data_IF_807932983446
#
_entry.id   IF_807932983446
#
_cell.length_a   1.000
_cell.length_b   1.000
_cell.length_c   1.000
_cell.angle_alpha   90.00
_cell.angle_beta   90.00
_cell.angle_gamma   90.00
#
_symmetry.space_group_name_H-M   'P 1'
#
loop_
_entity.id
_entity.type
_entity.pdbx_description
1 polymer ?
#
# COMPACT_ATOMS: atom_id res chain seq x y z
N UNK A 1 6.56 4.87 -6.93
CA UNK A 1 8.02 5.18 -6.79
C UNK A 1 8.56 4.23 -7.63
N UNK A 2 9.66 4.20 -8.66
CA UNK A 2 10.51 3.35 -9.48
C UNK A 2 11.44 2.28 -8.83
N UNK A 3 11.07 1.20 -8.97
CA UNK A 3 12.17 0.60 -8.57
C UNK A 3 13.38 0.25 -9.58
N UNK A 4 14.38 0.45 -9.42
CA UNK A 4 15.53 0.27 -10.25
C UNK A 4 16.35 -0.95 -9.10
N UNK A 5 16.46 -2.09 -10.25
CA UNK A 5 17.32 -3.05 -9.70
C UNK A 5 18.79 -2.73 -9.42
N UNK A 6 19.21 -2.47 -8.20
CA UNK A 6 20.56 -2.07 -8.04
C UNK A 6 21.79 -3.13 -7.44
N UNK A 7 21.24 -4.16 -6.93
CA UNK A 7 22.09 -5.63 -6.60
C UNK A 7 21.56 -6.55 -7.19
N UNK A 8 22.60 -6.92 -8.02
CA UNK A 8 22.86 -8.33 -8.56
C UNK A 8 23.61 -9.24 -8.26
N UNK A 9 23.52 -10.74 -8.93
CA UNK A 9 23.97 -11.68 -8.92
C UNK A 9 23.78 -12.64 -7.98
N UNK A 10 23.04 -12.58 -6.86
CA UNK A 10 22.66 -13.62 -6.16
C UNK A 10 21.02 -13.32 -5.58
N UNK A 11 20.35 -14.40 -5.02
CA UNK A 11 18.94 -13.78 -4.28
C UNK A 11 19.36 -13.42 -2.68
N UNK A 12 18.80 -11.77 -2.22
CA UNK A 12 19.03 -11.31 -1.11
C UNK A 12 17.63 -11.94 -0.39
N UNK A 13 18.00 -11.72 1.16
CA UNK A 13 17.19 -12.16 2.13
C UNK A 13 17.00 -11.20 3.00
N UNK A 14 16.06 -11.18 4.42
CA UNK A 14 15.83 -10.19 5.20
C UNK A 14 17.09 -10.16 6.11
N UNK A 15 17.64 -11.07 6.35
CA UNK A 15 19.00 -11.28 7.26
C UNK A 15 19.75 -10.65 5.79
N UNK A 16 20.16 -10.86 5.24
CA UNK A 16 20.80 -9.70 4.56
C UNK A 16 20.67 -8.95 4.43
N UNK A 17 19.46 -8.05 4.40
CA UNK A 17 18.80 -6.75 4.35
C UNK A 17 19.09 -6.01 5.45
N UNK A 18 18.73 -6.40 6.93
CA UNK A 18 19.07 -6.10 8.10
C UNK A 18 20.64 -5.65 8.15
N UNK A 19 21.33 -6.57 7.65
CA UNK A 19 23.12 -6.34 7.37
C UNK A 19 23.39 -4.95 6.61
N UNK A 20 22.52 -4.49 5.76
CA UNK A 20 23.21 -3.23 5.29
C UNK A 20 23.72 -1.83 5.60
N UNK A 21 24.47 -1.33 5.84
CA UNK A 21 24.53 0.03 6.21
C UNK A 21 24.56 1.06 4.96
N UNK A 22 24.45 1.17 3.86
CA UNK A 22 24.15 2.26 3.44
C UNK A 22 22.57 3.07 3.82
N UNK A 23 22.73 4.35 3.39
CA UNK A 23 21.94 5.09 3.45
C UNK A 23 20.56 5.11 2.86
N UNK A 24 20.60 4.54 1.88
CA UNK A 24 19.09 3.78 0.62
C UNK A 24 18.00 3.46 1.37
N UNK A 25 17.41 3.94 1.00
CA UNK A 25 16.04 2.22 1.14
C UNK A 25 15.68 1.65 -0.06
N UNK A 26 15.77 0.39 0.90
CA UNK A 26 15.24 -1.20 -0.34
C UNK A 26 14.13 -1.70 0.07
N UNK A 27 13.67 -2.01 -1.33
CA UNK A 27 12.51 -3.52 -1.04
C UNK A 27 13.33 -4.65 -1.70
N UNK A 28 13.12 -5.88 -0.94
CA UNK A 28 13.49 -6.54 -1.71
C UNK A 28 11.99 -7.51 -2.32
N UNK A 29 12.14 -7.87 -3.46
CA UNK A 29 11.01 -8.69 -4.47
C UNK A 29 11.74 -10.04 -5.12
N UNK A 30 11.20 -11.27 -4.62
CA UNK A 30 11.59 -12.70 -4.96
C UNK A 30 13.06 -12.17 -4.94
N UNK A 31 13.54 -11.90 -3.95
CA UNK A 31 15.09 -11.88 -3.59
C UNK A 31 16.05 -10.91 -4.34
N UNK A 32 15.19 -9.95 -5.31
CA UNK A 32 16.06 -8.65 -5.94
C UNK A 32 15.81 -7.61 -5.68
N UNK A 33 16.93 -6.78 -5.01
CA UNK A 33 16.46 -5.67 -4.15
C UNK A 33 16.75 -4.51 -5.04
N UNK A 34 15.45 -3.58 -5.06
CA UNK A 34 15.48 -2.48 -5.36
C UNK A 34 15.86 -1.39 -4.50
N UNK A 35 16.30 -0.43 -4.64
CA UNK A 35 16.49 1.07 -4.69
C UNK A 35 14.77 1.85 -4.96
N UNK A 36 14.64 2.27 -3.55
CA UNK A 36 13.50 3.25 -3.16
C UNK A 36 14.05 4.66 -3.92
N UNK A 37 13.65 4.87 -5.15
CA UNK A 37 13.78 6.49 -5.98
C UNK A 37 13.00 6.46 -6.87
N UNK A 38 12.86 7.94 -6.98
CA UNK A 38 13.03 8.81 -6.53
C UNK A 38 11.89 9.95 -5.53
N UNK A 39 12.15 10.89 -4.86
CA UNK A 39 11.33 11.58 -3.81
C UNK A 39 9.99 11.70 -4.44
N UNK A 40 8.89 10.92 -3.53
CA UNK A 40 7.53 11.18 -3.85
C UNK A 40 7.08 12.65 -4.16
N UNK A 41 5.94 12.86 -5.03
CA UNK A 41 5.43 14.10 -5.58
C UNK A 41 4.76 14.55 -4.14
N UNK A 42 4.29 16.51 -4.11
CA UNK A 42 3.56 16.10 -3.06
C UNK A 42 2.11 15.91 -3.17
N UNK A 43 1.83 16.03 -4.71
CA UNK A 43 -0.07 15.29 -4.95
C UNK A 43 0.06 13.54 -3.90
N UNK A 44 1.75 12.60 -3.99
CA UNK A 44 1.37 11.57 -3.51
C UNK A 44 1.61 11.78 -1.98
N UNK A 45 2.60 12.53 -1.73
CA UNK A 45 2.24 12.95 -0.20
C UNK A 45 1.22 13.16 0.54
N UNK A 46 0.49 13.90 -0.40
CA UNK A 46 -0.82 14.61 0.15
C UNK A 46 -1.94 12.94 0.65
N UNK A 47 -1.92 12.21 -0.98
CA UNK A 47 -3.16 11.22 -0.76
C UNK A 47 -2.37 10.39 0.44
N UNK A 48 -1.13 9.76 0.53
CA UNK A 48 -0.47 8.73 1.69
C UNK A 48 -1.16 9.54 3.22
N UNK A 49 -0.85 11.08 2.97
CA UNK A 49 -1.52 11.50 4.44
C UNK A 49 -2.63 11.50 4.31
N UNK A 50 -3.31 11.67 3.42
CA UNK A 50 -5.16 11.97 4.14
C UNK A 50 -5.26 10.37 4.52
N UNK A 51 -4.96 9.47 3.52
CA UNK A 51 -5.33 7.86 4.21
C UNK A 51 -4.99 7.52 5.33
N UNK A 52 -3.63 7.81 5.63
CA UNK A 52 -3.07 7.89 7.22
C UNK A 52 -3.71 8.42 7.97
N UNK A 53 -4.03 9.30 8.15
CA UNK A 53 -5.14 10.16 9.07
C UNK A 53 -6.32 9.44 8.97
N UNK A 54 -7.34 9.56 7.63
CA UNK A 54 -8.63 8.84 8.18
C UNK A 54 -8.81 7.69 8.79
N UNK A 55 -7.92 6.82 8.16
CA UNK A 55 -7.29 5.30 8.91
C UNK A 55 -7.05 5.88 10.23
N UNK A 56 -6.26 6.05 10.68
CA UNK A 56 -5.03 6.37 12.08
C UNK A 56 -6.34 6.96 13.16
N UNK A 57 -7.07 7.86 12.46
CA UNK A 57 -8.04 8.57 13.49
C UNK A 57 -10.04 8.03 13.48
N UNK A 58 -10.44 6.97 12.70
CA UNK A 58 -11.27 6.43 12.56
C UNK A 58 -11.59 6.04 14.04
N UNK A 59 -12.73 6.18 15.08
CA UNK A 59 -12.96 5.15 15.93
C UNK A 59 -13.18 3.60 15.95
N UNK A 60 -13.85 3.25 14.47
CA UNK A 60 -14.24 2.08 14.53
C UNK A 60 -12.61 1.13 13.81
N UNK A 61 -11.26 2.06 13.82
CA UNK A 61 -10.28 1.48 13.55
C UNK A 61 -9.98 1.09 15.07
N UNK A 62 -9.66 -0.60 15.38
CA UNK A 62 -9.14 -0.89 16.09
C UNK A 62 -7.41 -1.80 16.07
N UNK A 63 -7.30 -1.27 14.32
CA UNK A 63 -6.06 -2.34 14.23
C UNK A 63 -4.90 -1.21 13.86
N UNK A 64 -3.71 -1.91 13.91
CA UNK A 64 -2.37 -1.09 13.49
C UNK A 64 -2.20 -0.16 12.40
N UNK A 65 -2.05 1.25 12.45
CA UNK A 65 -1.89 1.61 10.80
C UNK A 65 -0.44 2.41 10.67
N UNK A 66 0.27 2.09 9.92
CA UNK A 66 1.62 2.25 9.26
C UNK A 66 1.32 2.94 7.86
N UNK A 67 2.46 3.52 7.80
CA UNK A 67 3.05 4.06 7.03
C UNK A 67 4.09 3.93 6.65
N UNK A 68 4.74 4.12 5.30
CA UNK A 68 6.07 4.00 4.61
C UNK A 68 7.36 5.12 5.56
N UNK A 69 8.66 4.91 5.74
CA UNK A 69 9.48 3.71 5.96
C UNK A 69 8.59 2.71 7.01
N UNK A 70 8.39 1.83 6.80
CA UNK A 70 7.83 0.77 7.75
C UNK A 70 8.45 -0.52 6.98
N UNK A 71 9.13 -1.32 7.55
CA UNK A 71 9.12 -2.31 6.59
C UNK A 71 8.30 -3.80 6.84
N UNK A 72 7.83 -4.68 6.02
CA UNK A 72 6.59 -5.36 5.92
C UNK A 72 7.92 -6.70 5.53
N UNK A 73 8.09 -7.66 6.18
CA UNK A 73 8.49 -8.62 5.93
C UNK A 73 7.52 -10.03 5.62
N UNK A 74 7.25 -9.77 4.20
CA UNK A 74 6.16 -10.77 3.71
C UNK A 74 6.54 -12.71 3.84
N UNK A 75 8.13 -12.60 3.51
CA UNK A 75 8.51 -13.62 3.86
C UNK A 75 10.63 -13.22 3.62
N UNK A 76 11.60 -14.46 3.54
CA UNK A 76 12.80 -14.11 3.88
C UNK A 76 13.11 -13.52 2.38
N UNK A 77 12.47 -13.74 1.43
CA UNK A 77 12.87 -13.50 0.32
C UNK A 77 12.15 -12.12 -0.49
N UNK A 78 10.70 -11.72 0.44
CA UNK A 78 10.38 -10.52 0.03
C UNK A 78 9.70 -9.86 0.99
N UNK A 79 10.58 -8.49 1.09
CA UNK A 79 11.04 -7.10 2.30
C UNK A 79 10.41 -5.85 1.81
N UNK A 80 9.01 -5.50 1.88
CA UNK A 80 8.33 -4.62 1.05
C UNK A 80 7.80 -3.15 1.96
N UNK A 81 8.15 -1.63 1.73
CA UNK A 81 7.37 -0.88 2.16
C UNK A 81 6.40 -0.12 1.67
N UNK A 82 5.06 -0.67 2.02
CA UNK A 82 3.65 -0.21 1.44
C UNK A 82 3.31 1.43 2.13
N UNK A 83 3.10 2.50 1.36
CA UNK A 83 2.85 3.87 1.44
C UNK A 83 1.64 4.19 2.11
N UNK A 84 0.85 3.11 2.72
CA UNK A 84 -0.02 2.73 3.76
C UNK A 84 -0.02 1.86 3.99
N UNK A 85 -0.59 1.17 5.02
CA UNK A 85 -0.83 -0.53 5.42
C UNK A 85 -1.37 -0.47 6.59
N UNK A 86 -2.38 -1.57 7.00
CA UNK A 86 -3.04 -1.70 7.97
C UNK A 86 -2.68 -3.14 8.88
N UNK A 87 -3.03 -3.62 9.82
CA UNK A 87 -2.39 -5.01 10.84
C UNK A 87 -3.43 -4.62 11.95
N UNK A 88 -4.26 -6.07 12.22
CA UNK A 88 -5.36 -6.40 12.83
C UNK A 88 -4.94 -6.92 13.96
N UNK A 89 -4.06 -7.97 13.36
CA UNK A 89 -2.71 -8.90 14.26
C UNK A 89 -2.42 -8.66 14.91
N UNK A 90 -1.94 -8.35 16.54
CA UNK A 90 -1.35 -7.74 16.54
C UNK A 90 0.18 -8.55 17.09
N UNK A 91 0.09 -9.70 16.88
CA UNK A 91 1.13 -10.86 17.27
C UNK A 91 2.08 -10.50 15.89
N UNK A 92 1.35 -9.95 14.66
CA UNK A 92 2.82 -9.83 13.79
C UNK A 92 3.42 -8.31 13.66
N UNK A 93 3.24 -7.51 14.79
CA UNK A 93 3.96 -6.35 15.48
C UNK A 93 5.43 -6.90 15.81
N UNK A 94 6.71 -6.67 15.43
CA UNK A 94 7.66 -7.05 15.89
C UNK A 94 8.62 -5.38 16.21
N UNK A 95 9.26 -5.21 16.88
CA UNK A 95 10.04 -4.01 17.38
C UNK A 95 10.18 -3.17 16.28
N UNK A 96 11.22 -3.63 15.16
CA UNK A 96 11.59 -2.72 13.89
C UNK A 96 10.88 -3.08 12.53
N UNK A 97 9.65 -3.74 12.54
CA UNK A 97 8.92 -4.48 11.06
C UNK A 97 7.76 -5.09 12.15
N UNK A 98 6.92 -4.96 10.76
CA UNK A 98 5.61 -6.62 11.01
C UNK A 98 5.97 -7.52 10.08
N UNK A 99 5.90 -8.61 10.80
CA UNK A 99 6.01 -9.98 10.25
C UNK A 99 5.18 -10.87 9.21
N UNK A 100 5.01 -10.89 8.04
CA UNK A 100 3.79 -11.54 7.55
C UNK A 100 2.73 -10.59 6.66
N UNK A 101 2.00 -11.08 6.17
CA UNK A 101 0.78 -10.05 5.41
C UNK A 101 0.11 -8.92 6.32
N UNK A 102 -0.06 -7.85 5.94
CA UNK A 102 -1.00 -7.10 6.34
C UNK A 102 -2.38 -7.42 5.67
N UNK A 103 -3.44 -6.64 6.37
CA UNK A 103 -4.83 -7.16 6.16
C UNK A 103 -5.24 -6.00 4.85
N UNK A 104 -4.71 -4.81 5.24
CA UNK A 104 -5.23 -3.82 4.30
C UNK A 104 -3.50 -3.27 3.71
N UNK A 105 -3.23 -2.96 2.19
CA UNK A 105 -2.23 -2.44 1.77
C UNK A 105 -2.70 -1.26 0.69
N UNK A 106 -2.33 -0.14 0.81
CA UNK A 106 -2.89 0.84 -0.02
C UNK A 106 -0.92 1.38 -0.71
N UNK A 107 -0.87 1.46 -2.24
CA UNK A 107 -0.01 1.62 -2.52
C UNK A 107 -0.14 2.96 -3.51
N UNK A 108 0.43 4.23 -3.40
CA UNK A 108 0.01 5.24 -4.49
C UNK A 108 0.97 5.42 -5.50
N UNK A 109 0.29 5.35 -6.87
CA UNK A 109 1.38 5.31 -7.49
C UNK A 109 1.96 7.05 -7.91
N UNK A 110 3.45 6.73 -8.76
CA UNK A 110 3.91 7.84 -9.53
C UNK A 110 3.90 7.79 -11.04
N UNK A 111 3.81 8.84 -11.56
CA UNK A 111 3.24 8.69 -13.11
C UNK A 111 4.86 7.79 -14.08
N UNK A 112 5.86 8.04 -13.04
CA UNK A 112 7.11 7.03 -13.97
C UNK A 112 7.29 5.78 -13.88
N UNK A 113 6.07 4.97 -12.89
CA UNK A 113 6.91 3.94 -12.54
C UNK A 113 5.55 2.51 -12.57
N UNK A 114 4.71 2.84 -13.13
CA UNK A 114 3.23 2.25 -12.64
C UNK A 114 2.95 0.68 -13.31
N UNK A 115 3.82 0.70 -14.54
CA UNK A 115 3.43 -0.53 -15.23
C UNK A 115 4.33 -2.06 -14.58
N UNK A 116 5.38 -2.19 -14.25
CA UNK A 116 6.15 -2.96 -13.73
C UNK A 116 6.16 -3.31 -12.30
N UNK A 117 6.01 -1.96 -11.69
CA UNK A 117 5.66 -2.55 -10.25
C UNK A 117 4.29 -2.66 -9.80
N UNK A 118 3.42 -2.40 -10.66
CA UNK A 118 1.94 -2.84 -9.96
C UNK A 118 1.83 -4.09 -10.28
N UNK A 119 2.18 -4.88 -11.40
CA UNK A 119 2.23 -6.20 -12.00
C UNK A 119 3.30 -6.78 -10.59
N UNK A 120 3.97 -6.75 -10.20
CA UNK A 120 5.13 -7.60 -9.65
C UNK A 120 4.67 -7.16 -8.07
N UNK A 121 4.47 -6.34 -7.19
CA UNK A 121 3.92 -6.14 -5.97
C UNK A 121 2.32 -6.94 -6.07
N UNK A 122 1.80 -6.47 -6.95
CA UNK A 122 0.16 -7.55 -6.78
C UNK A 122 0.50 -8.42 -6.74
N UNK A 123 1.21 -9.78 -7.11
CA UNK A 123 1.42 -10.63 -7.55
C UNK A 123 1.95 -11.45 -6.45
N UNK A 124 2.55 -10.33 -5.98
CA UNK A 124 3.54 -10.67 -4.19
C UNK A 124 2.40 -10.60 -3.23
N UNK A 125 1.58 -9.27 -2.65
CA UNK A 125 0.51 -9.28 -2.51
C UNK A 125 -0.92 -10.22 -2.12
N UNK A 126 -0.95 -10.85 -3.31
CA UNK A 126 -2.45 -11.71 -4.03
C UNK A 126 -1.35 -13.24 -3.26
N UNK A 127 -0.08 -13.67 -3.51
CA UNK A 127 0.03 -14.94 -2.54
C UNK A 127 0.69 -15.13 -1.50
N UNK A 128 1.05 -13.75 -1.20
CA UNK A 128 1.13 -13.71 0.41
C UNK A 128 0.15 -13.43 1.26
N UNK A 129 -1.22 -13.56 0.79
CA UNK A 129 -2.20 -13.35 1.56
C UNK A 129 -2.28 -11.95 2.12
N UNK A 130 -2.65 -10.90 1.13
CA UNK A 130 -3.23 -9.12 1.69
C UNK A 130 -4.34 -9.59 1.27
N UNK A 131 -5.02 -9.38 2.20
CA UNK A 131 -6.43 -9.33 2.16
C UNK A 131 -7.16 -8.29 1.17
N UNK A 132 -6.78 -6.91 1.61
CA UNK A 132 -7.33 -6.23 0.54
C UNK A 132 -6.50 -5.17 -0.28
N UNK A 133 -6.31 -4.52 -1.21
CA UNK A 133 -4.65 -4.06 -2.38
C UNK A 133 -5.88 -3.02 -3.20
N UNK A 134 -5.27 -1.69 -2.51
CA UNK A 134 -5.68 -0.48 -3.40
C UNK A 134 -4.53 0.09 -3.95
N UNK A 135 -4.97 0.12 -5.24
CA UNK A 135 -3.78 1.08 -5.86
C UNK A 135 -4.49 2.00 -6.61
N UNK A 136 -3.79 3.39 -6.32
CA UNK A 136 -4.22 4.77 -6.44
C UNK A 136 -3.55 5.37 -7.20
N UNK A 137 -4.35 6.32 -7.70
CA UNK A 137 -4.11 6.98 -9.09
C UNK A 137 -4.41 8.49 -8.48
N UNK A 138 -3.23 9.12 -8.07
CA UNK A 138 -3.47 10.51 -7.83
C UNK A 138 -3.90 11.29 -8.29
N UNK A 139 -2.81 11.36 -9.66
CA UNK A 139 -3.51 12.27 -11.15
C UNK A 139 -4.81 12.15 -11.79
N UNK A 140 -5.46 10.96 -11.47
CA UNK A 140 -6.24 10.49 -12.11
C UNK A 140 -7.82 10.53 -11.54
N UNK A 141 -7.43 10.93 -10.16
CA UNK A 141 -8.21 10.75 -8.89
C UNK A 141 -9.10 9.59 -8.41
N UNK A 142 -8.71 8.51 -8.95
CA UNK A 142 -9.21 7.06 -9.01
C UNK A 142 -8.42 5.61 -8.12
N UNK A 143 -9.18 4.79 -7.94
CA UNK A 143 -8.18 3.67 -7.32
C UNK A 143 -9.01 2.39 -7.44
N UNK A 144 -7.72 1.14 -8.06
CA UNK A 144 -8.21 0.25 -7.82
C UNK A 144 -8.66 -0.50 -7.05
N UNK A 145 -9.32 -1.68 -6.33
CA UNK A 145 -9.36 -2.03 -5.43
C UNK A 145 -9.47 -3.91 -6.03
N UNK A 146 -8.12 -4.22 -5.04
CA UNK A 146 -8.64 -6.22 -5.74
C UNK A 146 -8.62 -6.79 -3.75
N UNK A 147 -9.41 -7.68 -3.93
CA UNK A 147 -10.35 -8.61 -2.42
C UNK A 147 -9.99 -9.55 -2.92
N UNK A 148 -8.82 -10.31 -1.87
CA UNK A 148 -8.63 -11.27 -1.97
C UNK A 148 -9.33 -12.44 -1.31
N UNK A 149 -9.89 -13.41 -2.79
CA UNK A 149 -10.99 -14.81 -2.01
C UNK A 149 -10.10 -15.96 -2.45
N UNK A 150 -10.46 -17.03 -1.87
CA UNK A 150 -9.61 -18.30 -2.13
C UNK A 150 -8.15 -18.12 -2.44
N UNK A 151 -7.46 -17.44 -2.39
CA UNK A 151 -6.32 -17.29 -2.17
C UNK A 151 -5.91 -16.57 -3.60
N UNK A 152 -7.45 -15.46 -4.32
CA UNK A 152 -6.85 -14.79 -5.31
C UNK A 152 -7.36 -13.14 -5.37
N UNK A 153 -7.16 -12.83 -6.15
CA UNK A 153 -7.88 -11.33 -6.19
C UNK A 153 -8.61 -11.29 -7.03
N UNK A 154 -9.69 -11.18 -6.69
CA UNK A 154 -11.22 -10.82 -8.07
C UNK A 154 -10.56 -9.42 -8.58
N UNK A 155 -11.25 -9.52 -10.08
CA UNK A 155 -11.09 -8.12 -10.93
C UNK A 155 -11.07 -7.03 -10.42
N UNK A 156 -10.53 -5.84 -10.50
CA UNK A 156 -10.79 -4.60 -9.35
C UNK A 156 -11.78 -4.09 -9.77
N UNK A 157 -12.15 -3.52 -8.31
CA UNK A 157 -13.40 -2.43 -8.32
C UNK A 157 -12.88 -1.52 -8.58
N UNK A 158 -13.50 0.02 -9.33
CA UNK A 158 -13.05 0.89 -9.95
C UNK A 158 -13.22 2.04 -9.19
N UNK A 159 -12.99 3.45 -8.34
CA UNK A 159 -13.40 3.88 -7.49
C UNK A 159 -13.01 5.50 -8.20
N UNK A 160 -14.45 6.27 -8.13
CA UNK A 160 -13.78 7.63 -8.66
C UNK A 160 -13.65 8.74 -7.19
N UNK A 161 -12.80 9.51 -7.27
CA UNK A 161 -13.28 10.92 -6.27
C UNK A 161 -14.36 11.08 -5.38
N UNK A 162 -15.31 10.75 -6.09
CA UNK A 162 -16.10 11.43 -5.94
C UNK A 162 -17.44 10.67 -5.29
N UNK A 163 -16.81 9.18 -4.92
CA UNK A 163 -17.64 7.61 -4.36
C UNK A 163 -17.38 7.72 -3.08
N UNK A 164 -17.39 6.82 -2.20
CA UNK A 164 -17.30 6.18 -1.17
C UNK A 164 -16.98 5.47 -1.40
N UNK A 165 -15.69 4.66 -0.72
CA UNK A 165 -15.10 3.41 -0.75
C UNK A 165 -15.60 2.66 0.93
N UNK A 166 -16.50 1.11 0.83
CA UNK A 166 -16.09 0.69 1.90
C UNK A 166 -14.92 -0.47 2.07
N UNK A 167 -14.25 -0.15 2.94
CA UNK A 167 -13.00 -1.18 3.66
C UNK A 167 -13.57 -3.02 3.37
N UNK A 168 -12.98 -3.48 2.94
CA UNK A 168 -13.50 -5.16 3.03
C UNK A 168 -12.53 -5.56 4.32
N UNK A 169 -11.42 -5.09 4.59
CA UNK A 169 -10.66 -5.22 5.75
C UNK A 169 -10.94 -4.83 7.05
N UNK A 170 -11.76 -3.97 6.95
CA UNK A 170 -11.82 -3.18 8.23
C UNK A 170 -13.32 -3.01 7.84
N UNK A 171 -14.42 -3.87 7.65
CA UNK A 171 -16.14 -3.49 7.08
C UNK A 171 -17.02 -2.51 8.17
N UNK A 172 -16.57 -1.96 9.11
CA UNK A 172 -16.84 -0.59 9.98
C UNK A 172 -16.82 0.69 9.37
N UNK A 173 -15.88 0.43 8.41
CA UNK A 173 -15.21 2.17 7.82
C UNK A 173 -15.46 2.58 6.55
N UNK A 174 -15.47 3.51 6.35
CA UNK A 174 -16.21 3.92 4.66
C UNK A 174 -15.59 5.04 4.50
N UNK A 175 -14.90 5.25 3.51
CA UNK A 175 -14.21 6.26 3.29
C UNK A 175 -14.38 7.58 1.99
N UNK A 176 -14.64 8.41 2.41
CA UNK A 176 -15.42 9.09 1.12
C UNK A 176 -13.97 9.71 0.29
N UNK A 177 -13.99 9.56 -0.71
CA UNK A 177 -12.56 9.80 -1.56
C UNK A 177 -12.36 10.84 -2.07
N UNK A 178 -12.84 11.99 -1.46
CA UNK A 178 -13.47 13.76 -2.14
C UNK A 178 -12.19 13.98 -1.03
N UNK A 179 -12.12 13.58 0.36
CA UNK A 179 -11.41 13.59 1.06
C UNK A 179 -9.95 13.05 1.07
N UNK A 180 -10.00 12.05 0.71
CA UNK A 180 -8.45 11.56 0.04
C UNK A 180 -7.94 12.70 -0.66
N UNK A 181 -8.60 13.05 -1.78
CA UNK A 181 -8.16 13.63 -2.86
C UNK A 181 -8.04 15.46 -3.07
N UNK A 182 -9.04 15.71 -1.45
CA UNK A 182 -8.40 16.99 -1.21
C UNK A 182 -9.81 17.62 -2.47
N UNK A 183 -10.91 17.03 -2.27
CA UNK A 183 -11.92 17.78 -3.02
C UNK A 183 -12.59 18.26 -2.25
N UNK A 184 -14.16 19.13 -2.45
CA UNK A 184 -15.38 19.58 -2.41
C UNK A 184 -16.19 18.29 -2.27
N UNK A 185 -16.94 18.06 -1.24
CA UNK A 185 -17.96 17.22 -0.86
C UNK A 185 -18.96 17.14 -2.65
N UNK A 186 -19.07 16.12 -3.73
CA UNK A 186 -20.03 15.98 -4.04
C UNK A 186 -21.48 16.85 -3.89
N UNK A 187 -21.96 17.45 -4.44
CA UNK A 187 -23.31 17.86 -4.40
C UNK A 187 -24.24 17.10 -4.87
N UNK A 188 -24.79 16.38 -3.90
CA UNK A 188 -26.34 15.46 -4.22
C UNK A 188 -27.02 16.20 -4.94
N UNK A 189 -27.29 16.49 -6.40
CA UNK A 189 -28.34 17.33 -7.23
C UNK A 189 -29.49 16.42 -6.45
N UNK A 190 -30.45 17.35 -6.04
CA UNK A 190 -31.21 16.64 -5.67
C UNK A 190 -32.47 16.09 -6.88
N UNK A 191 -32.83 15.34 -6.39
CA UNK A 191 -33.90 14.73 -7.62
C UNK A 191 -35.03 15.85 -7.42
N UNK A 192 -35.45 16.41 -8.19
CA UNK A 192 -36.69 16.74 -8.69
C UNK A 192 -37.93 15.88 -8.96
#
# INVERSE_FOLDING_TARGET
MGLTAKKTGRKFTFADYRGWTDEERWEIINGEAYAMTPVPSLKHQEVVSNFHIRLKTDPQNKCYTAIAPTDVVLDDFNVVQPDVFVVCDRSKLQETHVQGAPDLIIEVLSKSTQLKDKREKKTLYERSGVGEYLIVYPEDEMIERYRLVNGQYLSADVFNWDETLKLVALPDIEINLWEIFARQRPQVNGAI
#
